data_IF_251814882026
#
_entry.id   IF_251814882026
#
_cell.length_a   1.000
_cell.length_b   1.000
_cell.length_c   1.000
_cell.angle_alpha   90.00
_cell.angle_beta   90.00
_cell.angle_gamma   90.00
#
_symmetry.space_group_name_H-M   'P 1'
#
loop_
_entity.id
_entity.type
_entity.pdbx_description
1 polymer ?
#
# COMPACT_ATOMS: atom_id res chain seq x y z
N UNK A 1 -20.04 1.69 7.49
CA UNK A 1 -18.76 2.13 7.10
C UNK A 1 -17.91 2.63 8.70
N UNK A 2 -16.52 2.03 8.32
CA UNK A 2 -15.96 2.56 8.99
C UNK A 2 -14.86 3.85 9.13
N UNK A 3 -15.33 4.53 10.56
CA UNK A 3 -14.12 5.60 10.57
C UNK A 3 -13.38 6.10 11.68
N UNK A 4 -11.95 6.50 11.26
CA UNK A 4 -11.50 6.45 12.46
C UNK A 4 -10.98 8.32 12.65
N UNK A 5 -11.24 8.75 13.50
CA UNK A 5 -10.91 9.84 14.35
C UNK A 5 -9.89 10.22 15.49
N UNK A 6 -9.03 10.94 14.39
CA UNK A 6 -8.06 11.48 15.54
C UNK A 6 -7.02 10.50 16.47
N UNK A 7 -7.20 8.98 15.84
CA UNK A 7 -6.46 8.35 16.47
C UNK A 7 -5.12 8.74 16.65
N UNK A 8 -4.39 8.68 18.17
CA UNK A 8 -3.47 9.03 18.52
C UNK A 8 -2.51 7.49 19.54
N UNK A 9 -1.66 7.19 19.62
CA UNK A 9 -1.09 6.12 20.18
C UNK A 9 0.61 6.74 20.11
N UNK A 10 0.83 6.10 21.95
CA UNK A 10 2.64 6.31 22.08
C UNK A 10 2.93 5.01 22.63
N UNK A 11 4.35 4.77 23.06
CA UNK A 11 4.97 3.98 23.92
C UNK A 11 6.26 4.66 24.12
N UNK A 12 6.11 4.22 25.37
CA UNK A 12 7.64 4.95 26.20
C UNK A 12 7.38 6.15 25.72
N UNK A 13 6.46 7.34 25.83
CA UNK A 13 6.40 8.64 25.75
C UNK A 13 7.10 8.73 24.47
N UNK A 14 7.12 8.40 23.34
CA UNK A 14 7.09 8.37 21.72
C UNK A 14 6.29 7.78 21.12
N UNK A 15 5.72 9.16 20.55
CA UNK A 15 4.26 8.61 19.49
C UNK A 15 4.53 7.96 18.19
N UNK A 16 3.75 6.78 18.42
CA UNK A 16 3.59 6.10 16.88
C UNK A 16 2.72 6.57 16.08
N UNK A 17 1.98 6.94 16.09
CA UNK A 17 0.12 7.20 15.11
C UNK A 17 -0.07 8.86 16.46
N UNK A 18 -0.01 9.54 15.39
CA UNK A 18 -0.36 11.25 15.75
C UNK A 18 -2.05 11.77 14.84
N UNK A 19 -2.92 11.39 14.86
CA UNK A 19 -4.07 12.13 14.91
C UNK A 19 -4.34 11.58 13.71
N UNK A 20 -4.22 10.54 13.16
CA UNK A 20 -4.91 9.49 12.04
C UNK A 20 -6.27 9.78 12.00
N UNK A 21 -6.98 9.90 11.01
CA UNK A 21 -8.33 9.89 10.45
C UNK A 21 -8.14 9.39 8.80
N UNK A 22 -8.87 8.86 8.91
CA UNK A 22 -9.99 8.04 7.70
C UNK A 22 -10.67 7.57 7.53
N UNK A 23 -12.22 7.34 6.56
CA UNK A 23 -12.94 6.51 6.45
C UNK A 23 -12.75 5.04 5.39
N UNK A 24 -13.59 4.31 5.67
CA UNK A 24 -13.34 3.04 4.70
C UNK A 24 -15.25 2.95 4.59
N UNK A 25 -15.02 3.24 2.81
CA UNK A 25 -16.65 3.02 2.65
C UNK A 25 -16.69 1.62 2.04
N UNK A 26 -18.22 1.58 2.31
CA UNK A 26 -18.79 -0.22 1.66
C UNK A 26 -18.28 -0.73 0.50
N UNK A 27 -18.04 -2.08 0.35
CA UNK A 27 -16.84 -2.44 -0.75
C UNK A 27 -15.53 -1.97 -1.19
N UNK A 28 -14.68 -0.63 -0.45
CA UNK A 28 -14.13 -0.10 -0.63
C UNK A 28 -12.73 -0.82 -0.01
N UNK A 29 -11.70 -0.93 -0.95
CA UNK A 29 -10.29 -1.86 -0.21
C UNK A 29 -9.58 -0.93 -0.34
N UNK A 30 -8.93 -0.06 1.01
CA UNK A 30 -7.87 1.15 1.65
C UNK A 30 -6.53 0.18 1.52
N UNK A 31 -5.56 0.59 1.08
CA UNK A 31 -4.19 0.85 1.86
C UNK A 31 -3.69 1.39 2.18
N UNK A 32 -3.04 1.18 3.52
CA UNK A 32 -1.92 1.41 4.54
C UNK A 32 -0.50 1.74 4.29
N UNK A 33 0.27 2.29 3.04
CA UNK A 33 1.40 2.16 2.17
C UNK A 33 2.34 2.93 3.04
N UNK A 34 3.60 2.51 4.00
CA UNK A 34 4.30 3.35 4.20
C UNK A 34 5.87 2.38 4.63
N UNK A 35 6.74 2.76 4.98
CA UNK A 35 7.84 1.75 5.70
C UNK A 35 7.72 1.04 6.88
N UNK A 36 8.49 0.43 7.33
CA UNK A 36 8.32 -0.85 8.58
C UNK A 36 8.24 0.47 9.76
N UNK A 37 7.84 -0.44 10.67
CA UNK A 37 7.73 1.08 11.87
C UNK A 37 7.14 2.37 12.11
N UNK A 38 6.30 2.03 11.39
CA UNK A 38 5.73 3.72 10.86
C UNK A 38 3.81 2.97 11.73
N UNK A 39 3.72 2.45 12.20
CA UNK A 39 2.75 2.07 12.94
C UNK A 39 1.33 1.77 12.23
N UNK A 40 1.18 1.32 11.57
CA UNK A 40 0.63 0.41 9.96
C UNK A 40 -0.41 -0.76 11.04
N UNK A 41 0.70 -2.00 11.51
CA UNK A 41 -0.20 -3.04 11.95
C UNK A 41 -0.18 -2.62 13.57
N UNK A 42 0.19 -1.94 14.61
CA UNK A 42 -0.29 -1.01 15.36
C UNK A 42 -1.77 -0.46 15.10
N UNK A 43 -1.83 0.44 14.42
CA UNK A 43 -3.25 0.76 13.98
C UNK A 43 -4.25 -0.11 13.32
N UNK A 44 -4.12 -1.25 12.81
CA UNK A 44 -4.40 -2.72 12.47
C UNK A 44 -5.01 -3.17 13.56
N UNK A 45 -4.38 -3.22 15.04
CA UNK A 45 -4.66 -4.11 15.86
C UNK A 45 -5.47 -3.60 17.12
N UNK A 46 -5.46 -1.64 16.93
CA UNK A 46 -6.46 -1.21 17.56
C UNK A 46 -7.85 -1.33 16.50
N UNK A 47 -8.10 -1.25 15.64
CA UNK A 47 -9.38 -1.23 14.60
C UNK A 47 -10.24 -2.68 14.99
N UNK A 48 -8.83 -3.93 15.14
CA UNK A 48 -9.57 -5.17 15.32
C UNK A 48 -9.66 -5.38 16.99
N UNK A 49 -9.99 -4.22 17.61
CA UNK A 49 -10.02 -3.88 19.19
C UNK A 49 -9.00 -4.81 20.13
N UNK A 50 -7.61 -5.59 19.55
CA UNK A 50 -6.51 -5.99 20.00
C UNK A 50 -5.85 -5.10 21.02
N UNK A 51 -5.85 -4.03 20.98
CA UNK A 51 -4.95 -2.73 21.54
C UNK A 51 -5.68 -1.49 21.60
N UNK A 52 -6.10 -0.91 22.58
CA UNK A 52 -6.74 0.28 22.70
C UNK A 52 -5.86 1.61 22.26
N UNK A 53 -6.44 2.95 21.56
CA UNK A 53 -5.53 3.91 21.52
C UNK A 53 -5.59 4.38 22.61
N UNK A 54 -4.82 5.86 22.86
CA UNK A 54 -4.45 6.42 23.98
C UNK A 54 -5.53 7.39 23.65
N UNK A 55 -6.05 8.22 22.55
CA UNK A 55 -6.84 8.94 22.49
C UNK A 55 -7.63 8.88 20.79
N UNK A 56 -8.41 9.59 20.48
CA UNK A 56 -9.29 9.28 19.22
C UNK A 56 -10.38 8.47 19.26
N UNK A 57 -11.25 7.78 18.58
CA UNK A 57 -12.54 7.08 18.06
C UNK A 57 -12.59 6.11 17.13
N UNK A 58 -12.81 5.32 17.18
CA UNK A 58 -13.00 3.75 16.04
C UNK A 58 -14.43 3.75 16.01
N UNK A 59 -14.87 3.89 14.89
CA UNK A 59 -16.56 4.13 14.67
C UNK A 59 -17.05 2.97 13.67
N UNK A 60 -18.08 2.62 13.79
CA UNK A 60 -18.23 1.73 12.85
C UNK A 60 -20.18 2.27 12.96
N UNK A 61 -20.56 2.41 11.98
CA UNK A 61 -21.66 3.27 11.02
C UNK A 61 -22.05 4.16 12.56
N UNK A 62 -21.19 5.44 12.64
CA UNK A 62 -21.43 6.19 13.66
C UNK A 62 -21.63 5.51 15.11
N UNK A 63 -21.39 4.16 15.43
CA UNK A 63 -21.33 3.58 16.92
C UNK A 63 -19.60 3.81 17.05
N UNK A 64 -19.66 4.05 18.59
CA UNK A 64 -18.12 3.78 18.40
C UNK A 64 -17.81 2.47 19.25
N UNK A 65 -16.67 1.64 18.69
CA UNK A 65 -16.26 0.59 18.80
C UNK A 65 -15.31 0.20 20.28
N UNK A 66 -15.24 1.25 21.10
CA UNK A 66 -14.40 1.28 22.57
C UNK A 66 -15.26 0.44 23.35
N UNK A 67 -16.30 0.09 23.36
CA UNK A 67 -16.59 -1.02 24.15
C UNK A 67 -17.19 -2.26 23.83
N UNK A 68 -16.52 -2.34 22.67
CA UNK A 68 -16.81 -3.99 21.94
C UNK A 68 -15.53 -4.54 22.05
N UNK A 69 -15.77 -5.82 22.53
CA UNK A 69 -14.28 -6.43 22.71
C UNK A 69 -14.28 -7.11 21.10
N UNK A 70 -12.85 -7.57 20.91
CA UNK A 70 -12.91 -8.01 19.21
C UNK A 70 -13.52 -9.13 18.62
N UNK A 71 -14.39 -10.10 19.42
CA UNK A 71 -15.00 -11.01 19.14
C UNK A 71 -16.07 -10.96 18.67
N UNK A 72 -16.60 -9.87 18.92
CA UNK A 72 -18.36 -8.90 18.66
C UNK A 72 -17.76 -8.13 17.59
N UNK A 73 -16.63 -7.41 17.44
CA UNK A 73 -16.51 -6.70 16.09
C UNK A 73 -16.67 -7.15 14.47
N UNK A 74 -16.79 -8.68 14.72
CA UNK A 74 -17.34 -9.00 13.33
C UNK A 74 -16.42 -8.86 12.12
N UNK A 75 -14.98 -8.68 12.68
CA UNK A 75 -14.02 -8.47 11.65
C UNK A 75 -12.78 -9.28 11.81
N UNK A 76 -12.68 -9.64 10.50
CA UNK A 76 -11.89 -10.73 9.62
C UNK A 76 -10.82 -10.12 9.69
N UNK A 77 -9.42 -10.64 10.48
CA UNK A 77 -7.87 -10.42 10.34
C UNK A 77 -6.95 -11.89 10.16
N UNK A 78 -6.20 -11.16 8.98
CA UNK A 78 -5.71 -12.27 8.37
C UNK A 78 -4.21 -11.24 9.14
N UNK A 79 -3.21 -11.97 9.34
CA UNK A 79 -1.82 -11.90 10.13
C UNK A 79 -1.02 -12.35 9.11
N UNK A 80 0.19 -11.91 9.21
CA UNK A 80 1.48 -11.80 8.37
C UNK A 80 2.10 -13.67 8.61
N UNK A 81 2.30 -14.00 9.68
CA UNK A 81 2.48 -15.55 9.66
C UNK A 81 1.04 -16.30 9.63
N UNK A 82 -0.13 -15.67 9.18
CA UNK A 82 -1.33 -16.52 8.84
C UNK A 82 -2.03 -16.86 10.19
N UNK A 83 -1.11 -17.37 11.73
CA UNK A 83 -1.65 -17.46 12.41
C UNK A 83 -2.55 -19.07 12.58
N UNK A 84 -2.01 -19.50 11.66
CA UNK A 84 -3.13 -20.70 11.47
C UNK A 84 -2.97 -22.20 12.29
N UNK A 85 -4.11 -22.70 13.09
CA UNK A 85 -3.91 -23.71 14.05
C UNK A 85 -3.32 -25.04 13.76
N UNK A 86 -1.78 -25.43 14.12
CA UNK A 86 -1.05 -26.47 12.85
C UNK A 86 -1.40 -28.04 13.43
N UNK A 87 -2.76 -27.67 14.56
CA UNK A 87 -2.79 -29.27 15.10
C UNK A 87 -4.36 -29.58 14.57
N UNK A 88 -4.95 -28.54 13.31
CA UNK A 88 -6.31 -28.22 13.07
C UNK A 88 -6.01 -29.03 12.20
N UNK A 89 -6.75 -29.57 10.95
CA UNK A 89 -6.99 -29.74 9.20
C UNK A 89 -7.55 -28.30 8.45
N UNK A 90 -7.40 -28.00 7.77
CA UNK A 90 -7.95 -26.76 6.72
C UNK A 90 -9.76 -26.60 7.04
N UNK A 91 -10.74 -27.70 7.05
CA UNK A 91 -12.09 -27.50 7.57
C UNK A 91 -12.20 -26.78 9.24
N UNK A 92 -11.25 -27.39 9.59
CA UNK A 92 -11.10 -27.01 10.96
C UNK A 92 -11.04 -25.61 11.56
N UNK A 93 -9.66 -25.44 10.26
CA UNK A 93 -9.08 -24.11 10.80
C UNK A 93 -10.47 -22.89 9.88
N UNK A 94 -11.00 -22.95 8.70
CA UNK A 94 -12.09 -21.97 8.78
C UNK A 94 -12.88 -22.26 8.55
N UNK A 95 -13.39 -23.17 9.83
CA UNK A 95 -14.79 -23.61 10.50
C UNK A 95 -15.10 -22.34 11.99
N UNK A 96 -13.12 -22.41 12.57
CA UNK A 96 -13.17 -21.77 14.29
C UNK A 96 -14.04 -20.82 14.57
N UNK A 97 -14.36 -19.94 13.64
CA UNK A 97 -15.02 -18.43 13.86
C UNK A 97 -16.50 -18.67 13.45
N UNK A 98 -17.17 -19.73 12.57
CA UNK A 98 -18.16 -20.06 12.99
C UNK A 98 -18.63 -20.91 14.25
N UNK A 99 -18.12 -22.01 14.67
CA UNK A 99 -18.06 -22.80 15.63
C UNK A 99 -18.20 -21.91 16.65
N UNK A 100 -17.49 -20.97 17.30
CA UNK A 100 -17.34 -19.75 18.17
C UNK A 100 -18.68 -18.96 17.95
N UNK A 101 -18.99 -18.94 17.47
CA UNK A 101 -20.55 -17.58 17.03
C UNK A 101 -21.79 -19.00 17.18
N UNK A 102 -21.50 -20.35 17.28
CA UNK A 102 -22.42 -21.24 17.39
C UNK A 102 -23.27 -21.90 16.45
N UNK A 103 -22.41 -21.56 15.19
CA UNK A 103 -23.57 -22.30 14.29
C UNK A 103 -23.52 -24.01 14.02
N UNK A 104 -24.46 -24.58 13.76
CA UNK A 104 -25.32 -25.63 13.55
C UNK A 104 -24.49 -26.67 12.50
N UNK A 105 -24.11 -27.19 12.62
CA UNK A 105 -23.02 -28.47 12.01
C UNK A 105 -23.04 -28.56 10.37
N UNK A 106 -24.88 -28.64 9.97
CA UNK A 106 -24.85 -28.70 8.60
C UNK A 106 -24.65 -26.83 7.99
N UNK A 107 -25.38 -25.98 8.57
CA UNK A 107 -24.66 -24.62 8.46
C UNK A 107 -23.36 -24.45 8.20
N UNK A 108 -22.37 -24.89 9.20
CA UNK A 108 -21.22 -25.19 8.93
C UNK A 108 -20.43 -25.89 7.53
N UNK A 109 -20.50 -27.21 7.41
CA UNK A 109 -21.03 -27.43 5.91
C UNK A 109 -20.81 -26.78 4.67
N UNK A 110 -22.01 -26.29 4.83
CA UNK A 110 -23.01 -25.62 3.79
C UNK A 110 -21.66 -24.52 3.26
N UNK A 111 -21.61 -23.78 4.73
CA UNK A 111 -21.15 -21.61 4.39
C UNK A 111 -19.22 -22.90 4.09
N UNK A 112 -18.85 -23.56 4.75
CA UNK A 112 -17.13 -24.10 4.32
C UNK A 112 -17.13 -24.52 2.62
N UNK A 113 -18.19 -25.44 2.25
CA UNK A 113 -18.08 -25.66 1.08
C UNK A 113 -18.11 -24.62 0.24
N UNK A 114 -18.70 -23.15 0.56
CA UNK A 114 -18.80 -21.72 -0.72
C UNK A 114 -17.42 -21.23 -0.03
N UNK A 115 -16.77 -20.95 0.63
CA UNK A 115 -15.53 -20.39 1.16
C UNK A 115 -14.61 -21.41 0.68
N UNK A 116 -14.57 -22.46 0.39
CA UNK A 116 -13.11 -23.19 0.04
C UNK A 116 -13.52 -22.90 -1.29
N UNK A 117 -14.42 -22.94 -1.96
CA UNK A 117 -14.12 -22.62 -3.62
C UNK A 117 -13.99 -21.75 -3.93
N UNK A 118 -14.35 -20.71 -2.56
CA UNK A 118 -13.99 -19.13 -3.60
C UNK A 118 -12.70 -19.08 -3.17
N UNK A 119 -12.24 -19.84 -2.39
CA UNK A 119 -10.25 -19.81 -2.06
C UNK A 119 -9.39 -20.33 -2.80
N UNK A 120 -10.36 -21.71 -3.63
CA UNK A 120 -9.82 -22.40 -4.90
C UNK A 120 -9.08 -23.49 -3.97
N UNK A 121 -9.64 -23.61 -2.62
CA UNK A 121 -9.60 -24.60 -1.62
C UNK A 121 -10.16 -26.02 -1.68
N UNK A 122 -11.31 -26.14 -2.67
CA UNK A 122 -12.27 -27.73 -2.90
C UNK A 122 -11.19 -28.62 -2.87
N UNK A 123 -11.54 -29.88 -1.89
CA UNK A 123 -10.56 -30.82 -2.16
C UNK A 123 -9.74 -30.86 -0.82
N UNK A 124 -9.35 -29.98 -0.32
CA UNK A 124 -8.33 -29.69 0.58
C UNK A 124 -9.30 -30.02 2.30
N UNK A 125 -10.39 -30.42 2.24
CA UNK A 125 -10.72 -29.96 3.54
C UNK A 125 -10.15 -30.50 4.87
N UNK A 126 -9.41 -31.99 4.33
CA UNK A 126 -9.05 -32.52 5.27
C UNK A 126 -7.37 -33.22 5.33
N UNK A 127 -6.56 -31.93 4.58
CA UNK A 127 -5.23 -31.95 4.45
C UNK A 127 -4.72 -31.16 5.70
N UNK A 128 -3.74 -31.65 6.74
CA UNK A 128 -3.19 -30.93 7.99
C UNK A 128 -2.87 -29.41 7.04
N UNK A 129 -2.64 -28.13 7.82
CA UNK A 129 -2.35 -27.38 7.61
C UNK A 129 -0.67 -27.29 7.43
N UNK A 130 -0.09 -28.01 7.56
CA UNK A 130 1.48 -27.98 8.18
C UNK A 130 1.97 -28.43 6.53
N UNK A 131 0.83 -29.46 6.44
CA UNK A 131 1.58 -30.43 4.67
C UNK A 131 0.75 -29.22 3.85
N UNK A 132 1.16 -27.78 3.65
CA UNK A 132 0.38 -26.86 2.70
C UNK A 132 1.77 -25.73 2.21
N UNK A 133 2.07 -25.41 1.16
CA UNK A 133 2.58 -24.45 0.62
C UNK A 133 1.87 -23.21 1.24
N UNK A 134 2.86 -21.92 1.30
CA UNK A 134 2.58 -20.60 1.93
C UNK A 134 1.68 -20.35 1.38
N UNK A 135 1.01 -20.42 -0.05
CA UNK A 135 0.49 -19.85 -0.89
C UNK A 135 -1.50 -20.41 -0.75
N UNK A 136 -1.20 -21.80 -0.29
CA UNK A 136 -2.25 -22.70 0.34
C UNK A 136 -3.01 -22.18 1.53
N UNK A 137 -1.58 -21.70 2.48
CA UNK A 137 -1.72 -21.91 4.24
C UNK A 137 -2.35 -20.40 4.31
N UNK A 138 -2.12 -19.69 3.42
CA UNK A 138 -2.85 -18.04 3.20
C UNK A 138 -4.59 -17.89 3.13
N UNK A 139 -4.48 -18.89 1.78
CA UNK A 139 -5.91 -19.21 1.40
C UNK A 139 -6.97 -19.92 2.41
N UNK A 140 -6.41 -20.77 3.07
CA UNK A 140 -6.94 -20.78 4.64
C UNK A 140 -7.11 -19.76 5.56
N UNK A 141 -6.14 -19.19 5.84
CA UNK A 141 -6.50 -18.06 6.84
C UNK A 141 -7.50 -16.85 6.08
N UNK A 142 -7.33 -17.02 4.65
CA UNK A 142 -8.49 -15.78 3.77
C UNK A 142 -10.13 -16.74 4.39
N UNK A 143 -9.76 -17.82 3.83
CA UNK A 143 -10.96 -18.77 4.21
C UNK A 143 -11.63 -18.91 5.62
N UNK A 144 -10.78 -18.77 6.80
CA UNK A 144 -11.18 -18.63 8.22
C UNK A 144 -11.98 -16.67 8.57
N UNK A 145 -11.09 -16.58 8.06
CA UNK A 145 -11.39 -14.43 8.05
C UNK A 145 -12.95 -14.36 7.11
N UNK A 146 -13.00 -15.12 5.94
CA UNK A 146 -14.52 -15.27 5.80
C UNK A 146 -15.46 -15.82 6.15
N UNK A 147 -15.25 -17.00 6.60
CA UNK A 147 -16.20 -17.80 6.96
C UNK A 147 -17.66 -17.27 7.20
N UNK A 148 -17.14 -16.38 8.96
CA UNK A 148 -18.03 -16.27 9.67
C UNK A 148 -18.90 -15.03 9.13
N UNK A 149 -18.88 -14.34 7.99
CA UNK A 149 -19.69 -13.38 7.44
C UNK A 149 -19.16 -11.92 7.70
N UNK A 150 -18.00 -11.64 7.93
CA UNK A 150 -17.19 -10.24 8.27
C UNK A 150 -17.95 -9.32 7.92
N UNK A 151 -17.71 -7.86 8.57
CA UNK A 151 -18.39 -6.80 7.83
C UNK A 151 -16.82 -5.95 7.79
N UNK A 152 -15.97 -6.27 8.15
CA UNK A 152 -14.69 -5.91 7.38
C UNK A 152 -13.50 -6.65 7.46
N UNK A 153 -12.73 -6.80 6.20
CA UNK A 153 -11.85 -7.73 6.25
C UNK A 153 -10.34 -6.70 6.55
N UNK A 154 -9.56 -7.49 7.58
CA UNK A 154 -7.99 -6.72 7.67
C UNK A 154 -6.78 -7.74 7.22
N UNK A 155 -6.09 -7.00 6.85
CA UNK A 155 -4.47 -7.72 6.00
C UNK A 155 -3.27 -7.09 6.58
N UNK A 156 -2.27 -7.86 7.39
CA UNK A 156 -1.17 -7.64 8.04
C UNK A 156 -0.04 -8.05 7.63
N UNK A 157 0.21 -7.44 6.03
CA UNK A 157 1.48 -8.08 5.47
C UNK A 157 1.34 -9.16 4.74
N UNK A 158 -0.08 -9.30 4.41
CA UNK A 158 -0.31 -10.88 3.85
C UNK A 158 0.17 -11.81 3.20
N UNK A 159 1.37 -11.18 2.17
CA UNK A 159 1.78 -11.69 1.35
C UNK A 159 3.28 -12.09 1.38
N UNK A 160 3.90 -11.34 2.46
CA UNK A 160 5.39 -10.84 2.74
C UNK A 160 6.33 -11.53 2.85
N UNK A 161 5.68 -13.37 3.17
CA UNK A 161 6.89 -14.48 3.03
C UNK A 161 6.46 -15.60 1.70
N UNK A 162 6.56 -14.66 0.83
CA UNK A 162 6.03 -15.77 -0.28
C UNK A 162 7.13 -14.70 -1.53
N UNK A 163 7.42 -15.54 -2.47
CA UNK A 163 8.45 -15.41 -3.84
C UNK A 163 7.23 -14.33 -4.73
N UNK A 164 8.22 -13.56 -5.44
CA UNK A 164 7.50 -13.03 -6.03
C UNK A 164 6.07 -13.42 -7.38
N UNK A 165 6.41 -14.00 -8.18
CA UNK A 165 5.36 -14.91 -8.78
C UNK A 165 4.54 -15.35 -8.23
N UNK A 166 4.29 -16.21 -7.33
CA UNK A 166 3.01 -16.91 -6.01
C UNK A 166 2.51 -15.10 -5.57
N UNK A 167 3.17 -14.21 -5.07
CA UNK A 167 2.84 -13.27 -4.81
C UNK A 167 1.60 -12.48 -5.77
N UNK A 168 2.37 -12.35 -6.89
CA UNK A 168 1.96 -11.08 -7.84
C UNK A 168 0.38 -12.17 -8.54
N UNK A 169 0.59 -13.73 -8.43
CA UNK A 169 -1.14 -13.92 -8.30
C UNK A 169 -2.33 -14.54 -7.64
N UNK A 170 -1.78 -14.31 -6.12
CA UNK A 170 -2.22 -14.38 -5.23
C UNK A 170 -2.95 -12.76 -4.81
N UNK A 171 -1.97 -12.34 -5.49
CA UNK A 171 -2.28 -10.55 -5.46
C UNK A 171 -3.93 -10.67 -6.56
N UNK A 172 -3.11 -10.76 -7.10
CA UNK A 172 -4.68 -10.50 -8.35
C UNK A 172 -6.28 -11.75 -7.95
N UNK A 173 -6.23 -13.05 -7.11
CA UNK A 173 -7.06 -13.89 -6.57
C UNK A 173 -7.59 -13.31 -5.98
N UNK A 174 -6.92 -12.15 -4.79
CA UNK A 174 -7.37 -11.69 -3.61
C UNK A 174 -8.33 -10.21 -4.10
N UNK A 175 -7.88 -9.50 -4.94
CA UNK A 175 -8.41 -8.55 -5.24
C UNK A 175 -9.36 -9.12 -5.93
N UNK A 176 -9.74 -10.38 -6.84
CA UNK A 176 -10.95 -10.59 -7.56
C UNK A 176 -12.03 -11.38 -6.32
N UNK A 177 -11.52 -11.69 -5.23
CA UNK A 177 -12.21 -12.28 -4.04
C UNK A 177 -13.22 -10.54 -3.32
N UNK A 178 -11.86 -9.69 -3.03
CA UNK A 178 -12.88 -8.44 -2.30
C UNK A 178 -13.58 -7.87 -3.43
N UNK A 179 -13.94 -7.74 -4.83
CA UNK A 179 -14.50 -7.15 -5.85
C UNK A 179 -15.42 -8.18 -5.64
N UNK A 180 -15.80 -9.66 -5.45
CA UNK A 180 -17.07 -10.08 -5.65
C UNK A 180 -17.75 -10.03 -4.69
N UNK A 181 -16.61 -10.06 -3.37
CA UNK A 181 -17.53 -10.43 -1.97
C UNK A 181 -17.83 -8.59 -1.56
N UNK A 182 -17.73 -7.96 -1.90
CA UNK A 182 -17.74 -6.25 -1.80
C UNK A 182 -18.26 -6.10 -0.01
N UNK A 183 -17.00 -6.60 0.51
CA UNK A 183 -16.99 -6.66 1.81
C UNK A 183 -15.39 -5.22 1.92
N UNK A 184 -15.96 -4.42 2.79
CA UNK A 184 -14.75 -3.72 3.20
C UNK A 184 -13.00 -4.39 3.34
N UNK A 185 -12.04 -3.81 2.85
CA UNK A 185 -11.09 -4.12 3.42
C UNK A 185 -10.12 -2.81 3.84
N UNK A 186 -9.00 -3.57 4.74
CA UNK A 186 -7.81 -2.40 4.95
C UNK A 186 -6.64 -3.43 4.57
N UNK A 187 -5.94 -2.81 3.83
CA UNK A 187 -5.29 -3.91 3.52
C UNK A 187 -3.40 -3.46 4.03
N UNK A 188 -2.65 -3.89 4.70
CA UNK A 188 -1.81 -3.02 5.33
C UNK A 188 -0.28 -4.06 4.71
N UNK A 189 0.57 -2.70 4.04
CA UNK A 189 1.99 -3.42 3.49
C UNK A 189 3.19 -2.43 3.17
N UNK A 190 4.29 -2.40 3.48
CA UNK A 190 5.20 -1.74 2.79
C UNK A 190 5.74 -1.91 0.79
N UNK A 191 5.08 -2.93 0.75
CA UNK A 191 5.34 -3.21 -1.06
C UNK A 191 4.06 -2.17 -1.84
N UNK A 192 4.99 -1.19 -2.32
CA UNK A 192 3.91 -0.78 -3.76
C UNK A 192 3.29 -1.24 -4.43
N UNK A 193 3.66 -2.16 -5.31
CA UNK A 193 2.97 -3.40 -6.32
C UNK A 193 1.92 -3.68 -5.88
N UNK A 194 2.02 -4.37 -4.37
CA UNK A 194 0.58 -4.92 -3.33
C UNK A 194 -0.12 -3.44 -3.48
N UNK A 195 0.29 -2.31 -2.75
CA UNK A 195 -0.76 -1.67 -2.88
C UNK A 195 -1.39 -0.84 -3.93
N UNK A 196 -0.86 -0.65 -4.96
CA UNK A 196 -1.35 0.10 -6.27
C UNK A 196 -2.16 -1.17 -7.00
N UNK A 197 -2.03 -2.60 -6.85
CA UNK A 197 -2.33 -3.52 -7.64
C UNK A 197 -4.41 -4.00 -7.01
N UNK A 198 -4.22 -3.74 -5.50
CA UNK A 198 -5.32 -4.24 -4.70
C UNK A 198 -6.32 -3.30 -4.33
N UNK A 199 -5.73 -1.61 -4.29
CA UNK A 199 -6.35 -0.79 -3.26
C UNK A 199 -7.61 0.04 -4.39
N UNK A 200 -8.62 0.42 -3.74
CA UNK A 200 -9.25 1.74 -4.37
C UNK A 200 -8.31 2.58 -3.82
N UNK A 201 -7.98 3.11 -2.77
CA UNK A 201 -8.04 4.20 -2.35
C UNK A 201 -6.27 3.75 -1.83
N UNK A 202 -4.86 4.59 -1.40
CA UNK A 202 -4.19 4.53 -0.92
C UNK A 202 -4.03 5.59 0.34
N UNK A 203 -3.46 4.92 1.49
CA UNK A 203 -2.85 6.32 2.51
C UNK A 203 -1.52 6.17 2.58
N UNK A 204 -0.75 6.82 2.07
CA UNK A 204 0.51 7.23 2.56
C UNK A 204 0.98 7.44 4.63
N UNK A 205 1.56 6.88 5.27
CA UNK A 205 1.44 6.57 6.69
C UNK A 205 3.63 6.78 6.53
N UNK A 206 3.78 8.38 7.02
CA UNK A 206 4.77 8.18 7.89
C UNK A 206 5.03 9.22 8.94
N UNK A 207 6.08 9.25 9.20
CA UNK A 207 5.96 9.82 10.85
C UNK A 207 4.98 9.77 11.43
N UNK A 208 4.24 8.55 11.71
CA UNK A 208 2.87 8.56 12.27
C UNK A 208 1.90 9.01 11.69
N UNK A 209 1.42 10.17 10.72
CA UNK A 209 0.85 10.80 9.94
C UNK A 209 0.46 10.39 8.79
N UNK A 210 -1.19 10.22 8.47
CA UNK A 210 -1.40 10.16 6.77
C UNK A 210 -0.59 11.46 5.99
N UNK A 211 0.08 11.60 5.00
CA UNK A 211 1.13 12.55 4.55
C UNK A 211 0.27 12.56 2.99
N UNK A 212 -0.20 11.47 2.95
CA UNK A 212 -1.22 11.55 1.34
C UNK A 212 -1.99 10.66 1.26
N UNK A 213 -3.72 10.92 0.45
CA UNK A 213 -4.30 9.84 0.09
C UNK A 213 -4.96 10.02 -1.00
N UNK A 214 -4.97 9.02 -1.93
CA UNK A 214 -5.76 8.85 -3.21
C UNK A 214 -6.13 7.72 -3.92
N UNK A 215 -6.75 7.80 -4.98
CA UNK A 215 -6.41 6.56 -6.39
C UNK A 215 -5.03 6.34 -6.11
N UNK A 216 -4.48 4.87 -6.39
CA UNK A 216 -3.18 4.66 -6.88
C UNK A 216 -2.39 5.65 -7.56
N UNK A 217 -3.39 5.68 -8.70
CA UNK A 217 -2.84 6.88 -10.09
C UNK A 217 -2.63 7.98 -9.72
N UNK A 218 -3.38 8.64 -8.40
CA UNK A 218 -3.14 9.94 -8.54
C UNK A 218 -2.10 10.05 -7.54
N UNK A 219 -2.23 9.23 -6.60
CA UNK A 219 -0.96 8.99 -5.49
C UNK A 219 0.43 9.18 -5.92
N UNK A 220 0.68 8.14 -7.16
CA UNK A 220 2.17 7.67 -8.06
C UNK A 220 2.01 9.18 -8.96
N UNK A 221 0.82 9.80 -9.39
CA UNK A 221 0.83 10.70 -10.61
C UNK A 221 1.49 12.56 -9.86
N UNK A 222 0.67 12.45 -8.85
CA UNK A 222 1.07 13.43 -7.78
C UNK A 222 1.62 13.81 -6.18
N UNK A 223 2.95 13.30 -6.61
CA UNK A 223 3.63 13.01 -5.32
C UNK A 223 3.12 14.46 -4.31
N UNK A 224 2.78 14.53 -3.12
CA UNK A 224 2.51 15.87 -2.50
C UNK A 224 4.07 16.34 -1.76
N UNK A 225 5.09 15.36 -1.55
CA UNK A 225 6.06 16.02 -0.42
C UNK A 225 7.38 15.14 -1.35
N UNK A 226 8.48 15.51 -1.20
CA UNK A 226 9.80 15.08 -1.21
C UNK A 226 9.90 13.88 -0.97
N UNK A 227 9.48 13.41 0.91
CA UNK A 227 9.42 12.18 1.09
C UNK A 227 8.45 11.23 0.19
N UNK A 228 7.00 11.54 0.15
CA UNK A 228 6.19 10.82 -0.73
C UNK A 228 6.96 10.31 -2.55
N UNK A 229 7.84 11.62 -3.12
CA UNK A 229 8.23 10.78 -4.02
C UNK A 229 9.32 10.26 -4.24
N UNK A 230 10.21 10.15 -2.93
CA UNK A 230 11.37 9.48 -2.41
C UNK A 230 10.77 7.86 -2.69
N UNK A 231 9.74 7.82 -1.57
CA UNK A 231 9.31 6.38 -0.83
C UNK A 231 8.84 6.12 -2.28
N UNK A 232 8.30 6.70 -3.16
CA UNK A 232 7.58 5.70 -4.33
C UNK A 232 8.74 5.70 -5.24
N UNK A 233 10.09 5.99 -5.22
CA UNK A 233 10.92 5.68 -6.16
C UNK A 233 10.81 6.51 -7.69
N UNK A 234 9.96 7.31 -7.39
CA UNK A 234 9.70 8.44 -8.68
C UNK A 234 10.86 8.71 -9.31
N UNK A 235 11.95 9.04 -8.87
CA UNK A 235 13.10 8.95 -9.73
C UNK A 235 14.06 10.19 -9.65
N UNK A 236 14.34 11.51 -10.01
CA UNK A 236 15.59 12.36 -9.35
C UNK A 236 14.64 13.52 -8.85
N UNK A 237 14.96 13.50 -7.88
CA UNK A 237 14.76 15.04 -7.27
C UNK A 237 15.80 16.06 -7.31
N UNK A 238 15.52 17.36 -7.38
CA UNK A 238 16.39 18.56 -7.71
C UNK A 238 16.20 19.75 -6.93
N UNK A 239 17.18 20.15 -6.43
CA UNK A 239 16.84 21.60 -5.81
C UNK A 239 16.60 22.41 -6.80
N UNK A 240 16.38 23.42 -6.93
CA UNK A 240 16.15 24.90 -7.58
C UNK A 240 15.81 25.94 -7.24
N UNK A 241 16.10 27.25 -7.46
CA UNK A 241 15.44 28.43 -7.02
C UNK A 241 14.68 29.17 -8.37
N UNK A 242 13.93 29.45 -7.87
CA UNK A 242 12.82 30.34 -8.49
C UNK A 242 13.66 32.03 -8.88
N UNK A 243 13.53 31.48 -10.43
CA UNK A 243 14.12 33.13 -11.48
C UNK A 243 12.82 34.24 -11.23
N UNK A 244 11.48 33.58 -11.43
CA UNK A 244 10.15 33.96 -11.67
C UNK A 244 9.23 33.19 -11.70
N UNK A 245 7.82 33.19 -11.71
CA UNK A 245 6.89 32.35 -11.11
C UNK A 245 6.59 31.20 -12.29
N UNK A 246 7.53 31.64 -13.19
CA UNK A 246 7.85 30.05 -14.19
C UNK A 246 8.86 29.37 -14.92
N UNK A 247 9.63 30.14 -13.91
CA UNK A 247 11.34 29.90 -14.78
C UNK A 247 12.04 29.49 -13.13
N UNK A 248 13.02 28.28 -13.13
CA UNK A 248 13.70 28.05 -12.02
C UNK A 248 15.26 27.57 -12.51
N UNK A 249 16.29 28.05 -12.04
CA UNK A 249 17.45 27.66 -11.87
C UNK A 249 17.76 26.81 -10.96
N UNK A 250 18.72 25.29 -11.74
CA UNK A 250 19.08 24.51 -11.09
C UNK A 250 20.52 24.15 -11.07
N UNK A 251 21.19 23.45 -10.35
CA UNK A 251 22.49 22.60 -11.52
C UNK A 251 22.86 22.47 -12.33
N UNK A 252 21.80 21.88 -12.82
CA UNK A 252 21.54 21.29 -14.20
C UNK A 252 20.91 21.87 -15.11
N UNK A 253 20.77 23.48 -14.77
CA UNK A 253 20.21 24.28 -16.10
C UNK A 253 18.65 24.91 -15.52
N UNK A 254 18.19 25.99 -16.34
CA UNK A 254 17.46 26.78 -16.13
C UNK A 254 16.43 25.83 -16.50
N UNK A 255 15.03 26.07 -16.51
CA UNK A 255 14.09 24.79 -16.64
C UNK A 255 12.28 26.23 -16.44
N UNK A 256 11.60 25.51 -17.59
CA UNK A 256 9.94 25.91 -17.32
C UNK A 256 9.75 25.29 -16.56
N UNK A 257 9.01 25.74 -15.41
CA UNK A 257 8.11 24.81 -14.55
C UNK A 257 6.43 25.37 -14.65
N UNK A 258 5.67 24.07 -14.20
CA UNK A 258 4.35 24.46 -14.19
C UNK A 258 3.91 23.94 -12.47
N UNK A 259 3.71 25.49 -11.67
CA UNK A 259 3.74 25.09 -10.47
C UNK A 259 2.58 25.47 -9.98
N UNK A 260 1.61 24.82 -8.78
CA UNK A 260 0.34 25.10 -8.58
C UNK A 260 0.24 25.92 -7.60
N UNK A 261 1.51 26.38 -6.77
CA UNK A 261 1.43 27.61 -5.85
C UNK A 261 2.23 28.53 -6.65
N UNK A 262 1.51 29.81 -5.80
CA UNK A 262 2.61 31.01 -5.90
C UNK A 262 4.04 30.68 -5.55
N UNK A 263 5.32 30.93 -5.94
CA UNK A 263 6.69 31.32 -5.45
C UNK A 263 6.78 32.62 -5.66
N UNK A 264 7.56 33.24 -4.84
CA UNK A 264 8.24 34.44 -4.70
C UNK A 264 10.08 34.26 -5.45
N UNK A 265 10.52 35.36 -6.18
CA UNK A 265 11.88 35.40 -6.51
C UNK A 265 12.87 34.42 -5.90
N UNK A 266 13.25 34.12 -5.98
CA UNK A 266 14.62 33.94 -4.64
C UNK A 266 14.40 32.29 -4.05
N UNK A 267 13.05 32.29 -3.94
CA UNK A 267 12.48 30.91 -3.30
C UNK A 267 13.26 29.99 -3.90
N UNK A 268 13.87 28.72 -2.59
CA UNK A 268 14.01 27.40 -2.79
C UNK A 268 12.80 26.55 -3.01
N UNK A 269 12.65 25.48 -3.96
CA UNK A 269 12.29 24.11 -4.22
C UNK A 269 12.62 23.11 -4.53
N UNK A 270 12.18 22.07 -4.23
CA UNK A 270 12.34 20.69 -4.95
C UNK A 270 11.50 20.41 -6.31
N UNK A 271 11.92 19.89 -7.13
CA UNK A 271 11.53 19.08 -8.40
C UNK A 271 11.73 18.30 -8.52
N UNK A 272 10.49 17.20 -8.84
CA UNK A 272 10.59 16.07 -9.40
C UNK A 272 10.87 16.22 -10.62
N UNK A 273 11.96 15.36 -11.26
CA UNK A 273 12.38 15.52 -12.87
C UNK A 273 11.47 14.08 -13.40
N UNK A 274 10.81 14.47 -13.99
CA UNK A 274 9.88 12.72 -15.07
C UNK A 274 10.40 13.03 -16.20
N UNK A 275 11.01 11.95 -17.07
CA UNK A 275 11.22 11.90 -18.96
C UNK A 275 9.93 12.10 -18.99
N UNK A 276 9.62 12.62 -20.24
CA UNK A 276 9.03 12.77 -21.19
C UNK A 276 8.64 11.40 -22.39
N UNK A 277 7.74 11.34 -22.80
CA UNK A 277 8.24 10.25 -24.42
C UNK A 277 7.85 11.10 -25.54
N UNK A 278 7.23 11.97 -25.51
CA UNK A 278 6.49 13.13 -26.25
C UNK A 278 6.09 14.33 -25.78
N UNK A 279 6.39 15.51 -26.10
CA UNK A 279 5.85 16.94 -25.92
C UNK A 279 6.86 18.13 -26.90
N UNK A 280 5.86 18.65 -27.58
CA UNK A 280 6.34 20.03 -28.08
C UNK A 280 7.16 21.17 -27.02
N UNK A 281 6.79 21.25 -25.57
CA UNK A 281 7.13 21.96 -24.48
C UNK A 281 7.61 21.33 -23.55
N UNK A 282 8.56 20.41 -24.01
CA UNK A 282 9.35 19.67 -22.67
C UNK A 282 10.83 20.49 -22.40
N UNK A 283 10.83 20.54 -21.37
CA UNK A 283 12.43 20.61 -20.88
C UNK A 283 13.91 19.77 -21.32
N UNK A 284 14.62 19.85 -21.75
CA UNK A 284 15.18 19.02 -22.27
C UNK A 284 16.40 19.28 -20.71
N UNK A 285 17.57 17.89 -20.33
CA UNK A 285 18.17 17.73 -19.67
C UNK A 285 19.18 17.13 -20.69
N UNK A 286 20.57 17.85 -20.84
CA UNK A 286 22.00 17.13 -21.52
C UNK A 286 23.00 16.89 -20.45
N UNK A 287 23.19 15.70 -20.64
CA UNK A 287 24.27 15.28 -19.81
C UNK A 287 25.14 14.12 -20.58
N UNK A 288 26.54 13.68 -20.28
CA UNK A 288 27.55 12.98 -20.60
C UNK A 288 26.64 11.24 -19.62
N UNK A 289 26.72 10.32 -19.87
CA UNK A 289 26.15 8.92 -19.55
C UNK A 289 27.72 8.35 -18.91
N UNK A 290 27.59 8.43 -17.40
CA UNK A 290 29.06 8.16 -16.71
C UNK A 290 28.28 6.62 -16.26
N UNK A 291 26.95 6.16 -16.12
CA UNK A 291 26.97 4.55 -15.65
C UNK A 291 25.74 3.77 -16.53
N UNK A 292 25.76 2.39 -17.11
CA UNK A 292 24.34 2.06 -17.87
C UNK A 292 24.39 0.76 -16.76
N UNK A 293 23.64 0.43 -16.36
CA UNK A 293 22.89 -0.76 -15.29
C UNK A 293 21.73 -1.49 -16.03
N UNK A 294 21.48 -2.76 -16.28
CA UNK A 294 20.44 -3.56 -16.71
C UNK A 294 19.55 -3.91 -15.60
N UNK A 295 18.66 -3.37 -15.93
CA UNK A 295 17.29 -3.92 -14.78
C UNK A 295 16.34 -4.07 -15.66
N UNK A 296 15.91 -5.57 -15.16
CA UNK A 296 14.86 -6.24 -16.08
C UNK A 296 14.55 -6.15 -17.29
N UNK A 297 13.93 -5.03 -17.91
CA UNK A 297 13.23 -5.00 -19.27
C UNK A 297 14.28 -3.65 -19.94
N UNK A 298 14.63 -2.74 -19.14
CA UNK A 298 15.33 -1.38 -19.26
C UNK A 298 17.10 -1.02 -18.64
N UNK A 299 17.21 -0.69 -19.33
CA UNK A 299 18.60 0.44 -19.14
C UNK A 299 18.28 1.36 -17.97
N UNK A 300 18.97 1.67 -16.81
CA UNK A 300 19.46 2.78 -15.69
C UNK A 300 20.39 3.10 -16.15
N UNK A 301 20.61 4.52 -17.04
CA UNK A 301 21.59 4.98 -17.00
C UNK A 301 21.41 6.44 -15.99
N UNK A 302 22.67 6.77 -15.62
CA UNK A 302 23.02 7.66 -14.81
C UNK A 302 24.10 8.42 -15.83
N UNK A 303 23.38 9.56 -15.55
CA UNK A 303 24.55 11.15 -16.23
C UNK A 303 25.35 11.78 -15.34
N UNK A 304 26.37 12.02 -15.60
CA UNK A 304 27.81 13.08 -14.87
C UNK A 304 27.21 14.19 -13.61
N UNK A 305 25.95 14.69 -13.98
CA UNK A 305 24.98 15.54 -12.82
C UNK A 305 24.35 14.68 -11.78
N UNK A 306 24.44 12.68 -12.04
CA UNK A 306 23.87 12.64 -10.61
C UNK A 306 22.26 12.22 -11.10
N UNK A 307 21.60 12.65 -12.18
CA UNK A 307 20.72 12.13 -12.49
C UNK A 307 20.36 10.80 -13.18
N UNK A 308 19.98 10.41 -12.83
CA UNK A 308 18.94 8.22 -13.63
C UNK A 308 18.05 8.76 -14.51
N UNK A 309 17.84 7.76 -15.73
CA UNK A 309 16.90 7.46 -16.30
C UNK A 309 16.29 6.02 -16.80
N UNK A 310 15.64 5.57 -17.26
CA UNK A 310 15.18 4.64 -17.55
C UNK A 310 14.97 4.81 -19.15
N UNK A 311 16.03 3.84 -20.08
CA UNK A 311 15.76 4.11 -21.58
C UNK A 311 15.75 2.14 -21.65
N UNK A 312 14.89 1.77 -22.92
CA UNK A 312 14.78 0.47 -23.59
C UNK A 312 16.40 0.55 -24.52
N UNK A 313 16.98 1.40 -24.92
CA UNK A 313 17.90 1.01 -25.58
C UNK A 313 19.42 1.28 -24.83
N UNK A 314 20.14 0.32 -24.92
CA UNK A 314 21.77 0.52 -23.98
C UNK A 314 22.31 1.40 -24.81
N UNK A 315 22.91 2.89 -23.96
CA UNK A 315 23.80 3.88 -24.75
C UNK A 315 25.17 3.32 -24.05
N UNK A 316 26.37 4.50 -24.84
CA UNK A 316 27.58 3.89 -24.33
C UNK A 316 27.66 4.51 -23.29
N UNK A 317 29.01 4.15 -22.65
CA UNK A 317 29.49 5.33 -21.36
C UNK A 317 30.15 6.48 -22.38
N UNK A 318 29.83 7.52 -21.61
CA UNK A 318 30.53 8.63 -22.41
C UNK A 318 29.56 9.24 -23.46
N UNK A 319 28.38 8.80 -24.12
CA UNK A 319 27.85 9.34 -24.42
C UNK A 319 27.14 10.42 -24.25
N UNK A 320 26.75 11.53 -25.12
CA UNK A 320 26.05 12.45 -24.81
C UNK A 320 24.16 12.38 -25.21
N UNK A 321 23.75 12.39 -24.15
CA UNK A 321 22.33 12.59 -24.22
C UNK A 321 21.56 13.52 -24.16
N UNK A 322 20.17 13.36 -24.63
CA UNK A 322 19.66 14.72 -24.46
C UNK A 322 18.20 14.18 -24.41
N UNK A 323 17.49 14.18 -22.73
CA UNK A 323 16.73 13.60 -22.48
C UNK A 323 15.46 14.80 -22.05
N UNK A 324 14.60 14.36 -22.48
CA UNK A 324 13.10 15.55 -22.78
C UNK A 324 12.49 15.11 -21.27
N UNK A 325 12.39 16.46 -20.27
CA UNK A 325 11.61 16.02 -19.00
C UNK A 325 10.53 16.76 -18.56
N UNK A 326 9.78 16.52 -17.84
CA UNK A 326 8.79 17.46 -16.87
C UNK A 326 9.53 17.77 -15.47
N UNK A 327 9.19 18.69 -15.19
CA UNK A 327 9.73 19.15 -13.65
C UNK A 327 8.19 19.64 -12.82
N UNK A 328 7.92 18.49 -11.92
CA UNK A 328 6.99 19.15 -10.91
C UNK A 328 7.63 19.76 -9.43
N UNK A 329 6.93 20.50 -9.51
CA UNK A 329 7.28 21.35 -8.21
C UNK A 329 6.47 20.62 -6.65
N UNK A 330 7.34 19.76 -5.72
CA UNK A 330 6.80 19.55 -4.65
C UNK A 330 7.17 20.36 -3.65
N UNK A 331 6.19 20.22 -2.54
CA UNK A 331 6.15 20.64 -1.15
C UNK A 331 7.50 20.21 -0.11
#
# INVERSE_FOLDING_TARGET
MLEIRGIYKAYEAQPLLQSISFLVGTGETICLLGPSGSGKSTLLRMIAGLEPPDAGQILWDGNDLAPTPPHRRDFGLVFQDYALFPHLDVFDNAAFGLRMKNWKSDEVKTRLAEVLDLVNLRGFEHRKVTDLSGGEQQRVALARALAPHPRLLMFDEPLGALDRALREDLLNELRGILHRTQIPAIYVTHDQDEAFTIADRVLLLHDGQITQEGTPADVWSKPNSVWAAQFLGLGNIIEGKIINGKKVETKVGNFSMKCRHKHQAGEKVHLLVRPLETSNEANQIRGRVADVVFQQDRFKVTLDGGLYFYLKDKPKVGQMLEIKVKLECLQ
#
